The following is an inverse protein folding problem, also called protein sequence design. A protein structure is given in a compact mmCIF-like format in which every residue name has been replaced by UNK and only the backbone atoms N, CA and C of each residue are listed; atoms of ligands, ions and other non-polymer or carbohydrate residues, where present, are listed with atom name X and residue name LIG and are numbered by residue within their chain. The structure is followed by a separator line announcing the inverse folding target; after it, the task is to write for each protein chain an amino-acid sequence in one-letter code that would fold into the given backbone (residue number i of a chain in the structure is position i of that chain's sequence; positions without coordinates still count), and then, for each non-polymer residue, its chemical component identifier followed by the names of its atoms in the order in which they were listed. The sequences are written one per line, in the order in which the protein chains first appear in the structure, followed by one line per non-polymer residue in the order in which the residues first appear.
data_IF_662687485624
#
_entry.id   IF_662687485624
#
_cell.length_a   1.000
_cell.length_b   1.000
_cell.length_c   1.000
_cell.angle_alpha   90.00
_cell.angle_beta   90.00
_cell.angle_gamma   90.00
#
_symmetry.space_group_name_H-M   'P 1'
#
loop_
_entity.id
_entity.type
_entity.pdbx_description
1 polymer ?
#
# COMPACT_ATOMS: atom_id res chain seq x y z
N UNK A 1 41.12 -46.43 -11.97
CA UNK A 1 42.07 -45.65 -11.67
C UNK A 1 41.73 -44.15 -11.17
N UNK A 2 41.45 -44.04 -9.63
CA UNK A 2 42.22 -43.60 -8.90
C UNK A 2 42.86 -41.59 -9.04
N UNK A 3 42.00 -40.87 -8.33
CA UNK A 3 42.45 -40.85 -6.67
C UNK A 3 41.37 -39.68 -6.28
N UNK A 4 40.73 -40.04 -4.92
CA UNK A 4 39.94 -39.24 -3.90
C UNK A 4 42.08 -38.53 -2.79
N UNK A 5 41.05 -38.21 -2.13
CA UNK A 5 41.13 -36.62 -1.79
C UNK A 5 41.61 -35.88 -0.67
N UNK A 6 41.47 -34.37 -0.57
CA UNK A 6 42.39 -33.45 0.41
C UNK A 6 41.23 -32.76 1.34
N UNK A 7 41.00 -33.77 2.54
CA UNK A 7 40.82 -33.02 3.89
C UNK A 7 41.59 -31.93 3.95
N UNK A 8 41.20 -30.89 4.89
CA UNK A 8 41.66 -30.11 5.85
C UNK A 8 41.08 -29.74 6.89
N UNK A 9 40.88 -30.30 8.03
CA UNK A 9 40.77 -29.95 9.08
C UNK A 9 40.63 -28.59 9.74
N UNK A 10 40.30 -27.89 11.20
CA UNK A 10 39.72 -26.67 11.42
C UNK A 10 41.32 -26.59 12.25
N UNK A 11 41.89 -25.15 11.98
CA UNK A 11 42.88 -24.61 13.43
C UNK A 11 41.65 -23.79 14.23
N UNK A 12 42.40 -24.41 15.27
CA UNK A 12 41.93 -24.32 16.59
C UNK A 12 43.15 -23.45 17.36
N UNK A 13 43.37 -22.70 17.91
CA UNK A 13 44.57 -22.31 18.69
C UNK A 13 44.36 -20.24 18.72
N UNK A 14 44.13 -19.32 19.98
CA UNK A 14 44.36 -20.10 21.14
C UNK A 14 43.38 -19.00 21.96
N UNK A 15 43.27 -19.38 23.34
CA UNK A 15 42.82 -18.93 23.89
C UNK A 15 44.11 -18.56 25.32
N UNK A 16 44.28 -17.34 25.30
CA UNK A 16 45.01 -16.77 26.35
C UNK A 16 44.54 -15.88 27.35
N UNK A 17 44.33 -15.84 28.31
CA UNK A 17 43.74 -15.73 29.36
C UNK A 17 44.66 -14.33 29.66
N UNK A 18 44.16 -13.12 30.32
CA UNK A 18 44.72 -12.02 30.67
C UNK A 18 43.78 -11.89 32.33
N UNK A 19 44.31 -12.33 33.39
CA UNK A 19 43.69 -11.72 34.89
C UNK A 19 44.92 -10.56 35.12
N UNK A 20 43.72 -10.11 35.57
CA UNK A 20 44.42 -9.57 37.23
C UNK A 20 44.43 -7.45 36.57
N UNK A 21 43.42 -6.62 36.96
CA UNK A 21 43.86 -5.76 37.58
C UNK A 21 42.63 -5.22 38.24
N UNK A 22 42.96 -5.71 39.88
CA UNK A 22 41.68 -4.98 40.81
C UNK A 22 42.34 -3.50 40.86
N UNK A 23 41.09 -3.02 41.43
CA UNK A 23 41.83 -1.49 42.35
C UNK A 23 41.77 0.16 41.22
N UNK A 24 40.63 0.62 41.27
CA UNK A 24 40.45 2.00 41.92
C UNK A 24 39.08 2.03 42.07
N UNK A 25 38.82 1.99 43.20
CA UNK A 25 37.35 2.74 43.68
C UNK A 25 37.34 3.93 43.68
N UNK A 26 36.71 4.64 42.91
CA UNK A 26 36.58 6.20 42.67
C UNK A 26 34.96 6.32 43.58
N UNK A 27 35.25 7.16 44.57
CA UNK A 27 34.04 7.64 45.15
C UNK A 27 33.42 8.66 44.31
N UNK A 28 32.65 8.37 42.95
CA UNK A 28 31.15 9.20 42.50
C UNK A 28 30.30 8.24 42.19
N UNK A 29 29.45 8.16 43.25
CA UNK A 29 28.07 7.56 43.11
C UNK A 29 27.45 8.07 44.57
N UNK A 30 26.67 9.32 44.00
CA UNK A 30 25.65 8.91 44.75
C UNK A 30 24.21 10.14 43.73
N UNK A 31 24.72 10.60 42.52
CA UNK A 31 24.04 11.86 41.84
C UNK A 31 23.21 11.16 40.41
N UNK A 32 23.87 9.49 40.09
CA UNK A 32 23.21 9.21 39.23
C UNK A 32 22.04 8.25 39.50
N UNK A 33 21.84 7.93 40.60
CA UNK A 33 20.65 7.19 41.01
C UNK A 33 19.07 8.62 40.84
N UNK A 34 19.52 9.81 40.91
CA UNK A 34 18.33 10.96 41.04
C UNK A 34 18.05 11.02 39.71
N UNK A 35 18.73 11.12 38.90
CA UNK A 35 18.23 11.53 36.89
C UNK A 35 17.69 10.72 36.31
N UNK A 36 18.21 9.40 36.57
CA UNK A 36 17.66 8.51 35.78
C UNK A 36 16.06 8.16 35.74
N UNK A 37 15.52 8.19 37.12
CA UNK A 37 14.17 8.24 36.96
C UNK A 37 13.42 9.62 36.68
N UNK A 38 13.60 10.73 36.02
CA UNK A 38 13.73 11.71 36.22
C UNK A 38 13.36 11.82 34.96
N UNK A 39 14.75 11.02 33.84
CA UNK A 39 14.40 11.09 32.29
C UNK A 39 13.22 10.23 32.23
N UNK A 40 13.24 8.79 32.76
CA UNK A 40 12.38 7.78 32.45
C UNK A 40 11.07 8.34 32.90
N UNK A 41 10.60 9.24 33.15
CA UNK A 41 9.50 9.77 33.67
C UNK A 41 9.00 10.67 33.05
N UNK A 42 9.61 11.20 32.14
CA UNK A 42 9.41 12.12 31.67
C UNK A 42 9.30 11.76 30.02
N UNK A 43 10.61 10.68 29.65
CA UNK A 43 10.23 9.76 28.52
C UNK A 43 8.65 9.17 28.63
N UNK A 44 8.25 8.48 29.54
CA UNK A 44 6.98 7.69 29.69
C UNK A 44 6.22 8.65 29.20
N UNK A 45 5.95 9.83 30.18
CA UNK A 45 5.08 11.42 30.26
C UNK A 45 5.01 11.66 28.94
N UNK A 46 6.40 11.79 27.68
CA UNK A 46 5.98 12.22 26.62
C UNK A 46 5.33 11.11 26.06
N UNK A 47 5.83 9.98 25.60
CA UNK A 47 5.45 8.72 24.85
C UNK A 47 3.88 8.73 25.73
N UNK A 48 3.72 8.68 26.61
CA UNK A 48 1.76 8.86 26.79
C UNK A 48 0.84 10.18 26.34
N UNK A 49 1.74 11.43 26.86
CA UNK A 49 1.30 12.39 25.90
C UNK A 49 1.09 12.41 24.49
N UNK A 50 1.68 11.75 23.49
CA UNK A 50 1.57 11.23 22.23
C UNK A 50 1.14 10.49 21.92
N UNK A 51 0.65 9.32 22.73
CA UNK A 51 0.05 8.05 22.38
C UNK A 51 -1.42 8.74 22.42
N UNK A 52 -2.07 9.55 23.51
CA UNK A 52 -3.24 9.65 24.21
C UNK A 52 -3.56 11.22 23.61
N UNK A 53 -2.77 12.21 22.88
CA UNK A 53 -3.36 13.64 22.76
C UNK A 53 -2.92 13.45 20.45
N UNK A 54 -2.71 12.44 20.28
CA UNK A 54 -1.94 12.29 19.27
C UNK A 54 -3.56 11.75 18.25
N UNK A 55 -4.61 11.14 18.92
CA UNK A 55 -6.09 10.86 18.40
C UNK A 55 -6.65 12.03 18.83
N UNK A 56 -6.31 12.63 19.65
CA UNK A 56 -7.08 13.58 19.60
C UNK A 56 -7.22 15.51 19.25
N UNK A 57 -5.32 15.19 18.55
CA UNK A 57 -5.43 16.80 18.28
C UNK A 57 -5.98 16.52 16.63
N UNK A 58 -5.83 14.89 15.93
CA UNK A 58 -5.99 14.75 14.90
C UNK A 58 -7.67 15.04 14.64
N UNK A 59 -8.20 14.32 15.50
CA UNK A 59 -9.62 14.89 15.61
C UNK A 59 -10.07 16.43 16.03
N UNK A 60 -9.36 16.77 16.34
CA UNK A 60 -9.27 18.20 16.40
C UNK A 60 -9.46 19.10 15.04
N UNK A 61 -8.57 19.09 14.63
CA UNK A 61 -8.19 19.86 13.08
C UNK A 61 -8.88 18.59 12.40
N UNK A 62 -9.24 17.54 12.04
CA UNK A 62 -10.21 16.76 11.24
C UNK A 62 -11.31 15.87 11.87
N UNK A 63 -11.88 16.38 12.35
CA UNK A 63 -13.17 15.85 13.22
C UNK A 63 -13.92 14.99 12.73
N UNK A 64 -13.98 14.69 10.91
CA UNK A 64 -14.73 13.97 10.46
C UNK A 64 -13.85 12.80 9.62
N UNK A 65 -12.45 12.48 9.78
CA UNK A 65 -11.86 12.13 9.04
C UNK A 65 -10.97 10.88 9.89
N UNK A 66 -10.88 9.82 9.80
CA UNK A 66 -9.75 8.85 9.91
C UNK A 66 -8.49 8.99 10.09
N UNK A 67 -7.62 8.13 10.62
CA UNK A 67 -6.03 8.25 10.12
C UNK A 67 -6.24 7.76 9.20
N UNK A 68 -6.71 6.59 9.18
CA UNK A 68 -6.29 5.94 7.74
C UNK A 68 -6.96 6.45 6.68
N UNK A 69 -8.09 7.69 6.41
CA UNK A 69 -8.67 8.29 5.65
C UNK A 69 -7.90 9.54 5.36
N UNK A 70 -6.69 9.87 6.49
CA UNK A 70 -5.86 11.16 6.39
C UNK A 70 -4.43 10.75 5.77
N UNK A 71 -4.48 9.19 6.04
CA UNK A 71 -2.94 8.70 5.13
C UNK A 71 -3.62 8.44 3.58
N UNK A 72 -4.75 8.22 3.03
CA UNK A 72 -4.89 8.26 1.49
C UNK A 72 -5.24 9.58 0.80
N UNK A 73 -5.44 10.93 1.57
CA UNK A 73 -5.87 11.63 1.56
C UNK A 73 -7.57 11.87 0.90
N UNK A 74 -7.55 12.62 0.28
CA UNK A 74 -9.07 12.66 -0.49
C UNK A 74 -9.53 11.45 -1.13
N UNK A 75 -10.37 11.06 -1.09
CA UNK A 75 -10.57 9.93 -2.03
C UNK A 75 -12.28 10.03 -2.21
N UNK A 76 -12.35 9.51 -3.76
CA UNK A 76 -14.01 9.38 -4.36
C UNK A 76 -13.31 8.08 -4.75
N UNK A 77 -14.58 7.30 -4.77
CA UNK A 77 -14.37 5.65 -5.29
C UNK A 77 -13.33 5.40 -5.69
N UNK A 78 -12.73 5.27 -6.92
CA UNK A 78 -12.07 4.25 -7.29
C UNK A 78 -11.02 5.94 -7.20
N UNK A 79 -10.62 6.97 -6.82
CA UNK A 79 -9.22 7.84 -6.59
C UNK A 79 -8.93 7.83 -5.49
N UNK A 80 -7.61 8.46 -5.59
CA UNK A 80 -7.04 8.91 -3.54
C UNK A 80 -6.17 10.12 -4.40
N UNK A 81 -6.04 10.94 -3.20
CA UNK A 81 -5.29 12.02 -3.60
C UNK A 81 -6.02 13.60 -3.72
N UNK A 82 -5.48 14.30 -4.20
CA UNK A 82 -5.60 16.20 -4.47
C UNK A 82 -6.20 15.94 -6.08
N UNK A 83 -7.07 15.74 -6.23
CA UNK A 83 -7.68 16.09 -7.62
C UNK A 83 -6.80 17.43 -8.51
N UNK A 84 -6.25 18.43 -8.01
CA UNK A 84 -5.28 19.24 -8.51
C UNK A 84 -4.24 19.07 -8.54
N UNK A 85 -3.62 17.76 -8.01
CA UNK A 85 -2.55 17.13 -7.92
C UNK A 85 -1.77 17.88 -9.08
N UNK A 86 -0.46 17.68 -9.31
CA UNK A 86 0.76 18.04 -10.72
C UNK A 86 0.70 17.18 -11.38
N UNK A 87 0.64 15.22 -10.49
CA UNK A 87 0.88 14.27 -11.54
C UNK A 87 -0.52 13.88 -11.53
N UNK A 88 -1.25 12.97 -12.59
CA UNK A 88 -2.42 12.17 -12.60
C UNK A 88 -2.08 10.78 -12.83
N UNK A 89 -1.50 9.95 -12.21
CA UNK A 89 -1.67 9.06 -12.77
C UNK A 89 -2.82 7.42 -12.67
N UNK A 90 -2.98 6.35 -13.61
CA UNK A 90 -3.76 6.03 -14.05
C UNK A 90 -3.55 4.40 -14.03
N UNK A 91 -3.83 3.37 -13.34
CA UNK A 91 -3.88 2.40 -13.06
C UNK A 91 -5.03 1.82 -13.74
N UNK A 92 -4.58 0.73 -15.23
CA UNK A 92 -5.45 -0.30 -15.29
C UNK A 92 -5.19 -1.58 -14.66
N UNK A 93 -5.83 -2.44 -13.55
CA UNK A 93 -6.04 -3.33 -12.95
C UNK A 93 -6.62 -4.41 -13.15
N UNK A 94 -6.41 -5.43 -12.84
CA UNK A 94 -7.40 -6.53 -12.34
C UNK A 94 -6.72 -7.17 -11.44
N UNK A 95 -8.13 -7.48 -10.29
CA UNK A 95 -7.76 -8.58 -8.91
C UNK A 95 -7.37 -9.53 -9.04
N UNK A 96 -7.54 -10.71 -10.09
CA UNK A 96 -6.78 -11.60 -10.00
C UNK A 96 -5.41 -11.74 -10.68
N UNK A 97 -4.66 -10.53 -11.31
CA UNK A 97 -3.58 -10.20 -11.60
C UNK A 97 -2.28 -10.15 -10.58
N UNK A 98 -1.04 -11.02 -10.86
CA UNK A 98 -0.04 -11.44 -9.65
C UNK A 98 0.80 -10.34 -9.90
N UNK A 99 0.98 -9.79 -10.92
CA UNK A 99 1.88 -8.73 -10.81
C UNK A 99 1.07 -7.29 -10.81
N UNK A 100 -0.13 -7.31 -10.38
CA UNK A 100 -1.47 -6.22 -9.68
C UNK A 100 -0.80 -6.16 -8.33
N UNK A 101 -1.23 -7.54 -7.90
CA UNK A 101 -0.76 -8.07 -6.52
C UNK A 101 0.25 -7.24 -6.04
N UNK A 102 1.54 -8.13 -6.81
CA UNK A 102 2.93 -7.31 -6.43
C UNK A 102 3.36 -5.89 -6.26
N UNK A 103 2.37 -5.30 -7.17
CA UNK A 103 2.41 -3.57 -7.06
C UNK A 103 1.77 -3.42 -5.85
N UNK A 104 0.45 -3.79 -5.64
CA UNK A 104 -0.08 -3.28 -4.63
C UNK A 104 0.97 -3.61 -3.11
N UNK A 105 1.71 -4.38 -2.98
CA UNK A 105 2.25 -5.11 -2.02
C UNK A 105 3.53 -4.24 -1.53
N UNK A 106 4.35 -4.14 -2.72
CA UNK A 106 5.97 -3.67 -2.66
C UNK A 106 6.15 -2.18 -3.26
N UNK A 107 5.09 -1.22 -3.81
CA UNK A 107 5.37 -0.42 -4.59
C UNK A 107 4.44 0.72 -4.13
N UNK A 108 2.84 0.24 -4.42
CA UNK A 108 1.59 1.23 -3.76
C UNK A 108 2.14 2.17 -2.57
N UNK A 109 2.24 1.20 -1.58
CA UNK A 109 2.34 2.06 -0.33
C UNK A 109 3.56 2.99 -0.36
N UNK A 110 4.43 2.77 -0.95
CA UNK A 110 5.71 3.81 -0.58
C UNK A 110 4.58 5.28 -1.88
N UNK A 111 4.39 4.69 -2.96
CA UNK A 111 3.71 6.04 -3.90
C UNK A 111 2.50 6.58 -2.97
N UNK A 112 1.66 5.97 -1.93
CA UNK A 112 0.80 6.70 -1.43
C UNK A 112 1.67 7.39 -0.17
N UNK A 113 2.17 6.88 0.21
CA UNK A 113 3.31 7.79 1.06
C UNK A 113 3.78 8.91 0.83
N UNK A 114 4.49 8.59 -0.11
CA UNK A 114 5.57 10.19 -0.56
C UNK A 114 5.00 11.03 -1.59
N UNK A 115 3.97 10.76 -1.98
CA UNK A 115 3.54 10.99 -3.34
C UNK A 115 1.86 11.86 -3.40
N UNK A 116 0.81 10.55 -3.01
CA UNK A 116 -0.28 10.99 -2.95
C UNK A 116 -0.64 12.21 -1.67
N UNK A 117 -0.28 11.35 -0.15
CA UNK A 117 -0.55 11.77 0.87
C UNK A 117 0.45 13.21 0.72
N UNK A 118 1.27 13.89 0.29
CA UNK A 118 1.87 15.18 -0.18
C UNK A 118 1.00 15.75 -1.39
N UNK A 119 -0.10 15.80 -1.52
CA UNK A 119 -0.36 16.01 -2.60
C UNK A 119 0.28 16.55 -4.15
N UNK A 120 1.10 15.03 -4.28
CA UNK A 120 1.96 15.35 -5.27
C UNK A 120 1.56 14.76 -6.89
N UNK A 121 0.77 13.32 -6.09
CA UNK A 121 0.20 12.79 -7.12
C UNK A 121 -1.59 12.97 -6.94
N UNK A 122 -2.39 12.34 -7.43
CA UNK A 122 -3.66 11.84 -7.81
C UNK A 122 -3.66 10.52 -8.61
N UNK A 123 -4.33 9.72 -8.08
CA UNK A 123 -4.11 8.44 -8.16
C UNK A 123 -5.43 7.55 -8.27
N UNK A 124 -5.70 7.20 -9.79
CA UNK A 124 -6.91 6.32 -10.25
C UNK A 124 -6.79 5.42 -10.73
N UNK A 125 -7.60 4.07 -10.12
CA UNK A 125 -7.81 2.84 -10.42
C UNK A 125 -8.83 2.77 -11.06
N UNK A 126 -8.67 1.87 -12.55
CA UNK A 126 -9.46 1.31 -13.21
C UNK A 126 -9.78 -0.04 -13.40
N UNK A 127 -10.68 -0.73 -13.77
CA UNK A 127 -10.95 -2.13 -13.80
C UNK A 127 -10.15 -2.57 -15.18
N UNK A 128 -9.56 -3.43 -15.39
CA UNK A 128 -9.30 -4.25 -16.67
C UNK A 128 -9.05 -5.73 -16.74
N UNK A 129 -10.67 -5.77 -16.59
CA UNK A 129 -10.43 -7.34 -16.37
C UNK A 129 -10.43 -8.61 -17.67
N UNK A 130 -8.82 -8.91 -17.77
CA UNK A 130 -8.93 -9.55 -18.44
C UNK A 130 -8.42 -11.26 -17.86
N UNK A 131 -8.43 -11.48 -17.07
CA UNK A 131 -7.97 -13.28 -15.95
C UNK A 131 -9.44 -13.98 -16.25
N UNK A 132 -10.56 -13.28 -15.81
CA UNK A 132 -11.66 -14.23 -16.09
C UNK A 132 -12.95 -14.08 -15.44
N UNK A 133 -13.92 -14.72 -14.92
CA UNK A 133 -15.02 -13.88 -14.47
C UNK A 133 -15.21 -13.02 -13.18
N UNK A 134 -14.49 -13.62 -12.45
CA UNK A 134 -14.49 -13.43 -11.19
C UNK A 134 -13.50 -12.31 -11.40
N UNK A 135 -12.36 -11.67 -11.69
CA UNK A 135 -11.82 -10.54 -12.18
C UNK A 135 -13.37 -9.11 -12.53
N UNK A 136 -13.81 -9.74 -13.43
CA UNK A 136 -15.58 -8.85 -13.29
C UNK A 136 -15.91 -8.86 -12.22
N UNK A 137 -16.33 -9.59 -11.57
CA UNK A 137 -17.06 -9.74 -10.31
C UNK A 137 -16.31 -9.02 -9.07
N UNK A 138 -15.24 -9.49 -9.26
CA UNK A 138 -14.24 -8.54 -7.98
C UNK A 138 -14.33 -6.83 -8.39
N UNK A 139 -14.05 -6.40 -9.54
CA UNK A 139 -14.51 -5.25 -9.66
C UNK A 139 -15.60 -4.40 -9.62
N UNK A 140 -16.65 -5.38 -10.15
CA UNK A 140 -18.03 -4.76 -9.59
C UNK A 140 -18.44 -4.30 -8.27
N UNK A 141 -17.55 -5.31 -7.17
CA UNK A 141 -17.79 -5.48 -6.19
C UNK A 141 -16.97 -4.28 -5.31
N UNK A 142 -15.94 -4.01 -6.11
CA UNK A 142 -14.94 -2.98 -5.76
C UNK A 142 -15.95 -1.74 -5.75
N UNK A 143 -16.52 -0.95 -7.17
CA UNK A 143 -17.35 0.24 -7.38
C UNK A 143 -18.46 -0.28 -6.09
N UNK A 144 -18.98 -1.35 -5.96
CA UNK A 144 -20.46 -1.17 -5.30
C UNK A 144 -19.95 -1.00 -3.40
N UNK A 145 -19.06 -1.27 -3.14
CA UNK A 145 -18.26 -1.04 -2.01
C UNK A 145 -17.69 0.78 -1.91
N UNK A 146 -17.96 1.00 -3.21
CA UNK A 146 -17.32 2.43 -3.42
C UNK A 146 -18.67 2.94 -3.50
N UNK A 147 -19.36 2.73 -3.51
CA UNK A 147 -20.96 3.57 -3.48
C UNK A 147 -21.06 3.74 -1.97
N UNK A 148 -20.67 2.92 -1.16
CA UNK A 148 -20.52 3.48 0.26
C UNK A 148 -19.09 3.63 0.88
N UNK A 149 -18.45 4.65 0.19
CA UNK A 149 -17.17 5.44 0.52
C UNK A 149 -16.04 4.40 0.80
N UNK A 150 -16.50 3.68 0.31
CA UNK A 150 -15.12 2.18 1.03
C UNK A 150 -14.33 1.26 -0.32
N UNK A 151 -14.29 1.89 -1.16
CA UNK A 151 -13.74 1.17 -2.21
C UNK A 151 -12.00 0.90 -2.50
N UNK A 152 -11.24 1.97 -1.78
CA UNK A 152 -9.91 1.00 -1.32
C UNK A 152 -9.75 0.58 -0.03
N UNK A 153 -10.64 0.32 0.64
CA UNK A 153 -10.43 -0.65 1.78
C UNK A 153 -10.99 -2.26 1.51
N UNK A 154 -11.74 -2.12 0.58
CA UNK A 154 -12.05 -3.22 -0.31
C UNK A 154 -11.62 -3.68 -1.35
N UNK A 155 -10.86 -2.71 -2.34
CA UNK A 155 -9.46 -3.11 -2.88
C UNK A 155 -8.51 -3.87 -2.21
N UNK A 156 -7.94 -3.26 -1.10
CA UNK A 156 -6.72 -4.22 -0.37
C UNK A 156 -7.82 -5.54 0.15
N UNK A 157 -9.07 -5.42 0.80
CA UNK A 157 -9.52 -7.10 0.75
C UNK A 157 -9.32 -7.87 -0.11
N UNK A 158 -9.25 -7.60 -1.26
CA UNK A 158 -9.70 -8.37 -2.68
C UNK A 158 -8.56 -8.63 -2.69
N UNK A 159 -6.89 -8.09 -3.17
CA UNK A 159 -5.64 -8.46 -2.87
C UNK A 159 -5.45 -9.31 -1.87
N UNK A 160 -5.98 -8.88 -0.47
CA UNK A 160 -5.33 -10.24 0.32
C UNK A 160 -5.47 -11.13 0.80
N UNK A 161 -6.78 -11.75 -0.06
CA UNK A 161 -8.19 -12.48 0.16
C UNK A 161 -8.04 -13.47 -1.07
N UNK A 162 -7.14 -12.77 -2.18
CA UNK A 162 -6.75 -13.81 -3.85
C UNK A 162 -5.85 -14.65 -3.25
N UNK A 163 -6.19 -16.13 -3.83
CA UNK A 163 -5.15 -17.21 -3.54
C UNK A 163 -4.50 -17.57 -5.02
N UNK A 164 -5.24 -16.67 -6.46
CA UNK A 164 -4.53 -17.34 -7.72
C UNK A 164 -5.75 -17.34 -8.49
N UNK A 165 -5.90 -17.29 -9.26
CA UNK A 165 -6.86 -17.17 -11.23
C UNK A 165 -7.39 -18.17 -10.89
N UNK A 166 -8.76 -17.61 -10.77
CA UNK A 166 -10.02 -18.39 -10.95
C UNK A 166 -10.12 -19.66 -9.97
N UNK A 167 -9.89 -19.02 -8.41
CA UNK A 167 -9.73 -20.07 -7.51
C UNK A 167 -11.16 -20.22 -6.49
N UNK A 168 -12.21 -19.25 -6.76
CA UNK A 168 -13.58 -18.97 -6.30
C UNK A 168 -12.98 -18.41 -4.89
N UNK A 169 -12.14 -16.72 -5.24
CA UNK A 169 -11.56 -16.05 -4.25
C UNK A 169 -13.35 -14.79 -4.67
N UNK A 170 -13.67 -14.76 -5.40
CA UNK A 170 -14.35 -13.53 -5.94
C UNK A 170 -15.47 -13.88 -6.28
N UNK A 171 -16.16 -15.20 -5.66
CA UNK A 171 -16.98 -15.72 -6.16
C UNK A 171 -17.91 -14.81 -5.06
N UNK A 172 -19.47 -14.22 -5.49
CA UNK A 172 -20.50 -13.45 -4.57
C UNK A 172 -20.62 -13.91 -3.66
N UNK A 173 -21.01 -14.89 -3.25
CA UNK A 173 -20.79 -15.39 -1.56
C UNK A 173 -19.57 -14.84 -0.59
N UNK A 174 -18.28 -14.91 -1.10
CA UNK A 174 -16.98 -14.29 -0.71
C UNK A 174 -17.03 -12.57 -0.57
N UNK A 175 -17.40 -12.58 -1.72
CA UNK A 175 -17.45 -10.54 -1.99
C UNK A 175 -17.98 -9.89 -1.03
N UNK A 176 -19.73 -10.94 -0.98
CA UNK A 176 -20.31 -10.36 0.43
C UNK A 176 -20.15 -10.32 1.76
N UNK A 177 -19.61 -11.64 1.74
CA UNK A 177 -18.39 -11.78 3.21
C UNK A 177 -17.26 -10.35 3.54
N UNK A 178 -16.67 -9.76 2.67
CA UNK A 178 -15.64 -9.10 2.44
C UNK A 178 -16.45 -7.95 2.81
N UNK A 179 -17.08 -7.81 2.27
CA UNK A 179 -18.34 -6.21 1.89
C UNK A 179 -18.67 -6.83 3.71
N UNK A 180 -19.31 -7.56 4.73
CA UNK A 180 -19.54 -7.77 6.17
C UNK A 180 -18.58 -7.58 6.79
N UNK A 181 -17.15 -7.96 6.68
CA UNK A 181 -15.98 -7.59 7.03
C UNK A 181 -15.11 -6.38 7.13
N UNK A 182 -15.72 -5.04 6.43
CA UNK A 182 -15.29 -3.81 6.09
C UNK A 182 -17.00 -2.86 6.91
N UNK A 183 -17.86 -3.64 7.49
CA UNK A 183 -19.02 -3.30 8.26
C UNK A 183 -19.82 -2.39 7.15
N UNK A 184 -19.90 -2.91 5.98
CA UNK A 184 -20.76 -2.26 4.64
C UNK A 184 -22.18 -2.62 4.76
N UNK A 185 -23.65 -1.45 4.48
CA UNK A 185 -24.73 -2.68 4.34
C UNK A 185 -24.53 -4.02 3.40
N UNK A 186 -24.49 -5.08 3.92
CA UNK A 186 -24.31 -6.06 3.51
C UNK A 186 -25.62 -6.41 2.28
N UNK A 187 -26.49 -5.74 2.85
CA UNK A 187 -28.01 -5.51 2.00
C UNK A 187 -27.95 -4.96 0.60
N UNK A 188 -27.58 -3.81 0.84
CA UNK A 188 -26.89 -2.39 -0.01
C UNK A 188 -26.28 -3.12 -1.46
N UNK A 189 -24.84 -3.69 -0.74
CA UNK A 189 -23.97 -4.61 -1.45
C UNK A 189 -24.24 -5.51 -2.34
N UNK A 190 -24.91 -6.28 -2.10
CA UNK A 190 -25.68 -7.91 -2.20
C UNK A 190 -26.49 -7.30 -3.18
N UNK A 191 -27.95 -6.52 -3.32
CA UNK A 191 -28.34 -5.99 -4.25
C UNK A 191 -27.19 -5.05 -5.24
N UNK A 192 -26.65 -4.40 -4.69
CA UNK A 192 -25.88 -3.48 -6.62
C UNK A 192 -25.24 -4.78 -7.50
N UNK A 193 -24.09 -5.76 -6.31
CA UNK A 193 -23.91 -6.78 -7.37
C UNK A 193 -25.13 -7.70 -8.30
N UNK A 194 -25.58 -8.36 -7.45
CA UNK A 194 -26.88 -9.05 -8.54
C UNK A 194 -27.49 -8.04 -9.82
N UNK A 195 -27.90 -6.52 -9.14
CA UNK A 195 -28.40 -6.13 -9.98
C UNK A 195 -27.50 -5.61 -11.40
N UNK A 196 -26.11 -5.85 -11.19
CA UNK A 196 -24.71 -5.45 -12.12
C UNK A 196 -24.85 -4.08 -12.31
N UNK A 197 -24.83 -3.35 -10.85
CA UNK A 197 -24.92 -1.69 -10.88
C UNK A 197 -23.83 -1.12 -11.63
N UNK A 198 -22.66 -1.51 -11.34
CA UNK A 198 -21.53 -1.06 -11.67
C UNK A 198 -21.06 -1.96 -13.28
N UNK A 199 -21.65 -2.68 -13.64
CA UNK A 199 -21.25 -3.75 -14.96
C UNK A 199 -20.82 -2.45 -16.23
N UNK A 200 -21.70 -1.72 -16.73
CA UNK A 200 -21.23 -0.59 -17.16
C UNK A 200 -20.08 0.18 -17.10
N UNK A 201 -20.01 0.31 -15.87
CA UNK A 201 -18.34 1.03 -15.47
C UNK A 201 -17.34 0.07 -15.90
N UNK A 202 -17.39 -1.26 -14.90
CA UNK A 202 -16.81 -2.12 -15.34
C UNK A 202 -15.90 -1.83 -16.98
N UNK A 203 -17.02 -2.08 -17.65
CA UNK A 203 -16.95 -2.49 -19.04
C UNK A 203 -16.08 -1.42 -20.11
N UNK A 204 -16.86 -0.14 -19.72
CA UNK A 204 -16.36 1.66 -19.92
C UNK A 204 -14.89 1.33 -19.51
N UNK A 205 -14.65 1.05 -18.28
CA UNK A 205 -12.96 0.79 -17.99
C UNK A 205 -12.52 0.33 -19.02
N UNK A 206 -12.77 -1.13 -19.46
CA UNK A 206 -11.78 -2.03 -19.90
C UNK A 206 -11.88 -1.61 -21.69
N UNK A 207 -13.32 -0.66 -22.24
CA UNK A 207 -13.05 -0.41 -23.23
C UNK A 207 -12.19 1.15 -23.37
N UNK A 208 -12.12 2.28 -22.15
CA UNK A 208 -11.07 2.71 -22.71
C UNK A 208 -9.45 2.50 -22.19
N UNK A 209 -9.11 1.04 -21.65
CA UNK A 209 -7.92 0.37 -21.83
C UNK A 209 -7.40 0.20 -23.03
N UNK A 210 -9.15 -0.73 -23.65
CA UNK A 210 -8.75 -1.20 -25.25
C UNK A 210 -8.42 -0.28 -25.88
N UNK A 211 -8.88 0.80 -26.02
CA UNK A 211 -8.56 2.32 -26.54
C UNK A 211 -7.34 2.81 -26.18
N UNK A 212 -6.42 2.74 -24.91
CA UNK A 212 -5.57 3.19 -24.66
C UNK A 212 -4.32 2.19 -25.32
N UNK A 213 -4.50 0.93 -25.78
CA UNK A 213 -3.98 0.00 -26.26
C UNK A 213 -2.83 -0.88 -25.39
N UNK A 214 -3.69 -0.89 -23.77
CA UNK A 214 -3.72 -1.96 -22.99
C UNK A 214 -3.75 -3.12 -23.04
N UNK A 215 -2.48 -3.85 -23.31
CA UNK A 215 -2.27 -5.30 -23.23
C UNK A 215 -2.29 -6.00 -21.74
N UNK A 216 -1.78 -5.41 -20.61
CA UNK A 216 -1.39 -6.19 -19.81
C UNK A 216 -1.71 -5.55 -18.37
N UNK A 217 -2.14 -5.90 -17.40
CA UNK A 217 -1.65 -5.55 -15.82
C UNK A 217 -1.24 -5.98 -15.11
N UNK A 218 -0.46 -5.01 -14.27
CA UNK A 218 -0.77 -3.31 -14.37
C UNK A 218 -0.44 -2.77 -15.45
N UNK A 219 -0.58 -1.58 -15.93
CA UNK A 219 -0.43 -0.77 -17.11
C UNK A 219 -0.53 0.83 -16.30
N UNK A 220 -0.01 1.62 -16.35
CA UNK A 220 -0.14 2.57 -15.77
C UNK A 220 0.35 3.94 -16.68
N UNK A 221 -0.65 5.18 -16.73
CA UNK A 221 -0.38 6.14 -17.14
C UNK A 221 -0.11 7.18 -16.17
N UNK A 222 1.11 7.98 -16.64
CA UNK A 222 1.89 8.97 -15.23
C UNK A 222 1.62 10.27 -16.39
N UNK A 223 0.75 10.85 -16.58
CA UNK A 223 0.48 12.47 -17.19
C UNK A 223 0.88 11.78 -18.75
N UNK A 224 0.25 10.66 -19.08
CA UNK A 224 -0.08 10.68 -20.20
C UNK A 224 1.49 9.51 -20.61
N UNK A 225 2.03 9.38 -19.97
CA UNK A 225 3.30 8.62 -19.66
C UNK A 225 3.13 6.91 -19.49
N UNK A 226 3.31 6.12 -20.47
CA UNK A 226 3.00 4.72 -20.24
C UNK A 226 3.95 3.84 -19.70
N UNK A 227 3.70 3.00 -18.52
CA UNK A 227 4.48 2.44 -17.47
C UNK A 227 4.12 1.03 -17.51
N UNK A 228 4.37 0.01 -18.30
CA UNK A 228 4.06 -1.17 -18.40
C UNK A 228 4.40 -2.04 -16.92
N UNK A 229 3.86 -3.39 -16.63
CA UNK A 229 4.02 -3.95 -15.26
C UNK A 229 4.50 -3.84 -14.05
N UNK A 230 4.46 -4.78 -13.10
CA UNK A 230 4.96 -3.76 -11.89
C UNK A 230 6.13 -3.50 -11.79
N UNK A 231 6.71 -2.46 -11.94
CA UNK A 231 7.55 -1.96 -11.45
C UNK A 231 8.14 -1.28 -10.21
N UNK A 232 9.22 -1.42 -10.08
CA UNK A 232 10.05 -0.92 -8.66
C UNK A 232 9.62 0.30 -8.22
N UNK A 233 9.14 0.48 -6.88
CA UNK A 233 8.81 2.16 -7.10
C UNK A 233 10.07 3.29 -7.22
N UNK A 234 11.56 2.66 -7.04
CA UNK A 234 12.26 3.98 -7.66
C UNK A 234 12.15 3.84 -9.28
N UNK A 235 11.85 3.17 -10.18
CA UNK A 235 11.45 3.40 -11.61
C UNK A 235 10.00 4.42 -11.35
N UNK A 236 9.37 4.18 -10.83
CA UNK A 236 7.95 5.14 -10.95
C UNK A 236 8.23 6.82 -9.87
N UNK A 237 9.15 6.64 -9.19
CA UNK A 237 9.63 7.74 -8.34
C UNK A 237 10.56 8.69 -9.29
N UNK A 238 10.96 7.84 -10.28
CA UNK A 238 12.44 8.20 -10.81
C UNK A 238 11.72 9.32 -12.28
N UNK A 239 10.66 8.41 -12.75
CA UNK A 239 9.18 9.06 -13.74
C UNK A 239 8.83 10.30 -12.74
N UNK A 240 7.98 9.99 -11.97
CA UNK A 240 7.02 11.42 -11.39
C UNK A 240 8.48 12.66 -10.72
N UNK A 241 9.53 12.53 -10.20
CA UNK A 241 10.09 13.42 -9.86
C UNK A 241 10.77 14.03 -11.76
N UNK A 242 11.05 13.33 -12.20
CA UNK A 242 11.34 13.58 -13.62
C UNK A 242 9.91 14.67 -14.88
N UNK A 243 9.08 14.46 -14.25
CA UNK A 243 7.88 15.21 -14.64
C UNK A 243 7.40 16.38 -13.86
N UNK A 244 7.58 16.46 -12.62
CA UNK A 244 7.89 17.61 -11.87
C UNK A 244 8.53 18.62 -11.43
N UNK A 245 10.22 18.11 -12.51
CA UNK A 245 11.41 18.77 -12.58
C UNK A 245 11.09 19.54 -13.88
N UNK A 246 9.89 19.23 -15.00
CA UNK A 246 10.15 19.61 -16.44
C UNK A 246 11.00 19.04 -17.05
N UNK A 247 11.64 17.54 -16.86
CA UNK A 247 12.57 17.04 -17.80
C UNK A 247 11.55 16.38 -18.57
N UNK A 248 10.51 15.30 -18.24
CA UNK A 248 9.66 14.80 -19.26
C UNK A 248 8.88 15.71 -19.41
N UNK A 249 8.30 15.72 -20.82
CA UNK A 249 6.99 16.54 -20.62
C UNK A 249 5.62 15.53 -20.54
N UNK A 250 5.21 16.62 -19.91
CA UNK A 250 3.64 15.62 -19.95
C UNK A 250 3.23 15.55 -21.26
N UNK A 251 2.73 14.66 -21.78
CA UNK A 251 1.77 13.62 -22.77
C UNK A 251 0.61 14.57 -23.19
N UNK A 252 -0.19 15.49 -22.86
CA UNK A 252 -1.07 15.85 -22.74
C UNK A 252 -1.66 16.68 -24.46
N UNK A 253 -2.13 15.46 -25.34
CA UNK A 253 -2.26 15.96 -26.46
C UNK A 253 -4.16 16.11 -26.38
#
# INVERSE_FOLDING_TARGET
MLEDPISQEPIIENLETVEGQENARSKWIPWLAAGGCAVLVCAALFIGAVVYAGPQMVKKFFPDKTAEELLRGTTSQNTMGDPNAPIHIIEYGDFQCPYCLKFWQETEPQLIKEYVNTGKVYFEFRSFPIIGPESVSAAEGAYCAGDQGKFWEYHDTLFTNWTGENMGDFTQEKLIQYADSLSLDTKAFEKCLSDGTHRSTVEQDKANGDADNVHATPTFFINGNILEGSQPFDVMKHIIEEILNGNLNTLNG
#
